data_IF_653225243294
#
_entry.id   IF_653225243294
#
_cell.length_a   1.000
_cell.length_b   1.000
_cell.length_c   1.000
_cell.angle_alpha   90.00
_cell.angle_beta   90.00
_cell.angle_gamma   90.00
#
_symmetry.space_group_name_H-M   'P 1'
#
loop_
_entity.id
_entity.type
_entity.pdbx_description
1 polymer ?
#
# COMPACT_ATOMS: atom_id res chain seq x y z
N UNK A 1 -1.08 0.81 13.64
CA UNK A 1 -1.76 2.00 13.35
C UNK A 1 -0.99 2.80 12.38
N UNK A 2 -1.70 3.12 11.26
CA UNK A 2 -1.39 3.66 10.18
C UNK A 2 -1.96 4.66 9.69
N UNK A 3 -1.26 5.72 8.44
CA UNK A 3 -1.81 6.79 8.08
C UNK A 3 -2.92 6.24 6.53
N UNK A 4 -4.68 6.46 6.74
CA UNK A 4 -4.63 6.17 5.69
C UNK A 4 -4.99 7.39 4.74
N UNK A 5 -4.84 6.75 3.49
CA UNK A 5 -4.93 7.78 1.80
C UNK A 5 -6.59 8.16 1.47
N UNK A 6 -7.60 7.77 2.64
CA UNK A 6 -8.77 8.28 2.12
C UNK A 6 -9.67 7.34 0.95
N UNK A 7 -9.41 6.49 0.91
CA UNK A 7 -9.92 5.36 0.08
C UNK A 7 -10.96 4.50 0.75
N UNK A 8 -12.04 4.62 -0.06
CA UNK A 8 -13.26 3.76 -0.01
C UNK A 8 -12.77 2.33 -0.47
N UNK A 9 -13.09 1.11 0.82
CA UNK A 9 -12.74 -0.53 -0.34
C UNK A 9 -14.28 -0.99 -0.94
N UNK A 10 -15.11 -0.54 0.19
CA UNK A 10 -16.27 -1.68 -0.73
C UNK A 10 -16.84 -1.24 -1.97
N UNK A 11 -17.73 -2.05 -2.89
CA UNK A 11 -17.83 -1.48 -4.07
C UNK A 11 -17.08 -1.23 -5.18
N UNK A 12 -15.91 -0.87 -4.59
CA UNK A 12 -15.27 -0.54 -5.73
C UNK A 12 -15.06 -2.43 -6.78
N UNK A 13 -14.56 -2.28 -7.90
CA UNK A 13 -14.01 -3.40 -9.10
C UNK A 13 -12.49 -3.30 -8.49
N UNK A 14 -12.20 -4.43 -8.25
CA UNK A 14 -10.14 -4.96 -7.97
C UNK A 14 -9.65 -4.20 -9.42
N UNK A 15 -9.81 -3.58 -9.92
CA UNK A 15 -9.06 -2.84 -11.41
C UNK A 15 -8.66 -0.99 -10.45
N UNK A 16 -9.51 -0.64 -9.41
CA UNK A 16 -9.72 0.47 -9.22
C UNK A 16 -8.25 -0.07 -8.01
N UNK A 17 -7.25 1.08 -8.31
CA UNK A 17 -6.46 1.22 -7.81
C UNK A 17 -6.18 1.49 -6.06
N UNK A 18 -7.10 2.24 -5.61
CA UNK A 18 -7.52 2.34 -3.98
C UNK A 18 -8.09 1.25 -3.55
N UNK A 19 -7.85 -0.08 -3.75
CA UNK A 19 -8.36 -0.97 -3.25
C UNK A 19 -7.09 -1.95 -3.29
N UNK A 20 -6.62 -2.19 -4.84
CA UNK A 20 -5.43 -3.15 -5.03
C UNK A 20 -4.15 -3.04 -4.64
N UNK A 21 -3.56 -0.88 -4.51
CA UNK A 21 -2.63 -0.98 -3.95
C UNK A 21 -2.57 -1.41 -2.28
N UNK A 22 -3.88 -1.14 -1.62
CA UNK A 22 -3.82 -0.53 -0.71
C UNK A 22 -3.81 -2.37 -0.01
N UNK A 23 -4.24 -3.68 -0.82
CA UNK A 23 -3.82 -4.82 -0.40
C UNK A 23 -2.37 -5.23 -0.53
N UNK A 24 -2.06 -4.44 -1.98
CA UNK A 24 -0.57 -4.95 -1.84
C UNK A 24 0.54 -4.30 -1.24
N UNK A 25 0.02 -2.96 -0.79
CA UNK A 25 0.98 -2.59 0.54
C UNK A 25 0.74 -3.40 1.64
N UNK A 26 -0.35 -4.00 2.08
CA UNK A 26 -0.09 -4.80 3.28
C UNK A 26 0.31 -6.09 2.75
N UNK A 27 0.31 -6.64 1.84
CA UNK A 27 1.23 -7.58 1.44
C UNK A 27 2.80 -7.96 1.67
N UNK A 28 3.40 -6.66 0.97
CA UNK A 28 4.61 -6.21 1.08
C UNK A 28 5.06 -5.62 2.32
N UNK A 29 4.15 -5.10 3.06
CA UNK A 29 4.64 -4.79 4.35
C UNK A 29 4.68 -5.96 5.74
N UNK A 30 3.75 -7.19 5.35
CA UNK A 30 4.14 -8.32 6.36
C UNK A 30 5.67 -9.51 5.83
N UNK A 31 5.47 -8.79 4.21
CA UNK A 31 6.68 -10.07 3.81
C UNK A 31 7.94 -9.07 4.83
N UNK A 32 8.14 -7.99 4.30
CA UNK A 32 9.43 -7.63 4.96
C UNK A 32 9.44 -7.30 6.48
N UNK A 33 8.68 -7.60 6.99
CA UNK A 33 8.40 -7.49 8.61
C UNK A 33 8.81 -9.11 8.92
N UNK A 34 8.26 -10.24 8.10
CA UNK A 34 8.16 -12.05 8.63
C UNK A 34 9.66 -12.40 7.89
N UNK A 35 10.87 -10.87 7.07
CA UNK A 35 12.02 -11.61 6.84
C UNK A 35 12.84 -10.73 7.61
N UNK A 36 12.33 -9.82 9.32
CA UNK A 36 13.65 -9.73 9.91
C UNK A 36 14.01 -8.40 9.56
N UNK A 37 13.99 -7.75 7.93
CA UNK A 37 14.11 -6.51 7.96
C UNK A 37 13.68 -5.54 9.04
N UNK A 38 13.07 -5.02 9.35
CA UNK A 38 12.25 -4.13 10.74
C UNK A 38 11.28 -3.92 11.67
N UNK A 39 11.14 -4.01 12.76
CA UNK A 39 9.86 -4.44 13.29
C UNK A 39 8.71 -3.67 13.38
N UNK A 40 9.14 -2.40 12.36
CA UNK A 40 7.89 -1.19 11.60
C UNK A 40 8.28 -1.11 10.17
N UNK A 41 7.31 -1.14 9.54
CA UNK A 41 7.16 -0.57 8.30
C UNK A 41 6.27 -0.04 7.43
N UNK A 42 6.32 1.51 6.90
CA UNK A 42 4.86 1.88 6.84
C UNK A 42 4.98 2.39 5.55
N UNK A 43 4.07 1.65 4.47
CA UNK A 43 4.36 2.00 2.85
C UNK A 43 3.28 2.69 2.39
N UNK A 44 3.84 3.94 1.97
CA UNK A 44 3.18 5.08 0.96
C UNK A 44 3.54 4.72 -0.72
N UNK A 45 2.27 4.73 -1.05
CA UNK A 45 1.29 4.37 -2.80
C UNK A 45 1.33 5.61 -2.99
N UNK A 46 1.84 5.82 -4.21
CA UNK A 46 1.14 7.01 -4.74
C UNK A 46 1.53 6.90 -6.62
N UNK A 47 0.17 6.88 -7.35
CA UNK A 47 -0.38 6.22 -8.19
C UNK A 47 -0.75 7.71 -9.01
N UNK A 48 -0.43 7.56 -10.33
CA UNK A 48 -1.16 8.40 -11.53
C UNK A 48 -1.52 7.69 -12.29
N UNK A 49 -2.25 8.00 -13.43
CA UNK A 49 -3.19 7.50 -14.57
C UNK A 49 -1.64 7.03 -15.22
N UNK A 50 -0.95 7.41 -15.61
CA UNK A 50 0.19 7.06 -16.05
C UNK A 50 1.84 6.57 -15.77
N UNK A 51 1.58 6.70 -14.41
CA UNK A 51 3.14 5.72 -13.61
C UNK A 51 2.66 6.02 -12.25
N UNK A 52 2.95 4.89 -11.79
CA UNK A 52 3.29 4.31 -10.30
C UNK A 52 4.49 4.99 -9.80
N UNK A 53 4.28 6.03 -9.09
CA UNK A 53 5.56 7.27 -8.56
C UNK A 53 5.65 7.39 -6.63
N UNK A 54 6.92 6.32 -6.64
CA UNK A 54 7.46 6.58 -5.03
C UNK A 54 6.20 5.42 -3.96
N UNK A 55 7.64 4.30 -3.89
CA UNK A 55 7.21 3.99 -2.75
C UNK A 55 7.95 4.14 -1.72
N UNK A 56 7.51 4.67 -0.62
CA UNK A 56 8.44 5.67 0.58
C UNK A 56 8.39 3.98 1.82
N UNK A 57 9.64 4.11 2.16
CA UNK A 57 9.61 3.00 2.92
C UNK A 57 10.13 3.89 4.40
N UNK A 58 9.34 4.08 5.78
CA UNK A 58 9.91 4.70 7.05
C UNK A 58 9.40 3.75 7.74
#
# INVERSE_FOLDING_TARGET
>A
MARHGGGCFSGKDPTKIDRSAAYMARYIAKNIVGAGLTDRCEIQISYNRRSCSRICLC
#
